data_IF_537660593162
#
_entry.id   IF_537660593162
#
_cell.length_a   1.000
_cell.length_b   1.000
_cell.length_c   1.000
_cell.angle_alpha   90.00
_cell.angle_beta   90.00
_cell.angle_gamma   90.00
#
_symmetry.space_group_name_H-M   'P 1'
#
loop_
_entity.id
_entity.type
_entity.pdbx_description
1 polymer ?
#
# COMPACT_ATOMS: atom_id res chain seq x y z
N UNK A 1 16.64 -6.46 -5.29
CA UNK A 1 16.38 -7.16 -3.53
C UNK A 1 14.92 -6.23 -2.90
N UNK A 2 14.43 -7.54 -1.64
CA UNK A 2 13.58 -6.56 -1.28
C UNK A 2 13.80 -5.71 -0.31
N UNK A 3 14.24 -4.23 -0.67
CA UNK A 3 14.75 -3.27 -0.11
C UNK A 3 13.73 -2.77 1.05
N UNK A 4 14.24 -3.80 2.53
CA UNK A 4 13.42 -3.15 3.87
C UNK A 4 13.60 -1.73 4.74
N UNK A 5 12.55 -1.35 5.32
CA UNK A 5 13.03 -0.46 6.22
C UNK A 5 14.23 -0.62 6.75
N UNK A 6 15.08 -1.52 7.49
CA UNK A 6 15.98 -1.46 8.16
C UNK A 6 16.95 -1.57 7.38
N UNK A 7 17.56 -1.61 5.82
CA UNK A 7 18.56 -1.55 4.95
C UNK A 7 18.12 -0.31 4.28
N UNK A 8 16.95 0.71 3.99
CA UNK A 8 16.77 2.45 3.87
C UNK A 8 17.57 2.92 4.78
N UNK A 9 17.17 2.37 6.31
CA UNK A 9 17.43 3.54 7.38
C UNK A 9 19.61 2.95 7.46
N UNK A 10 19.89 2.23 7.42
CA UNK A 10 21.26 1.63 7.61
C UNK A 10 21.67 2.58 6.66
N UNK A 11 21.64 2.63 4.59
CA UNK A 11 21.79 3.31 3.96
C UNK A 11 21.82 4.73 4.12
N UNK A 12 20.44 5.28 4.88
CA UNK A 12 20.21 6.44 5.35
C UNK A 12 21.10 7.37 5.51
N UNK A 13 21.66 6.50 7.09
CA UNK A 13 22.79 6.61 7.97
C UNK A 13 23.38 6.87 7.13
N UNK A 14 24.63 5.86 6.69
CA UNK A 14 25.73 6.30 6.00
C UNK A 14 25.71 7.27 5.17
N UNK A 15 24.89 7.53 4.10
CA UNK A 15 24.62 8.60 3.16
C UNK A 15 24.56 9.59 3.92
N UNK A 16 24.11 10.19 5.14
CA UNK A 16 24.08 11.52 6.22
C UNK A 16 25.32 12.13 6.40
N UNK A 17 26.11 10.42 6.98
CA UNK A 17 27.56 10.67 7.06
C UNK A 17 28.49 10.66 6.20
N UNK A 18 28.48 9.93 5.14
CA UNK A 18 29.95 10.27 4.09
C UNK A 18 29.58 11.60 3.08
N UNK A 19 27.93 12.10 2.78
CA UNK A 19 27.46 13.44 2.14
C UNK A 19 27.70 14.46 3.11
N UNK A 20 27.63 14.50 4.48
CA UNK A 20 27.21 15.56 5.07
C UNK A 20 26.37 16.37 5.07
N UNK A 21 24.83 15.66 4.65
CA UNK A 21 23.60 15.97 4.23
C UNK A 21 22.78 17.63 4.98
N UNK A 22 22.70 18.59 4.69
CA UNK A 22 21.94 19.44 5.40
C UNK A 22 20.95 20.10 4.95
N UNK A 23 19.69 19.88 5.03
CA UNK A 23 19.37 18.62 6.65
C UNK A 23 19.21 17.22 6.12
N UNK A 24 19.78 16.19 7.34
CA UNK A 24 19.99 15.20 7.10
C UNK A 24 18.99 14.35 6.63
N UNK A 25 19.20 13.00 6.04
CA UNK A 25 18.06 12.22 6.24
C UNK A 25 17.21 11.65 7.33
N UNK A 26 15.70 11.94 7.23
CA UNK A 26 15.17 12.01 8.68
C UNK A 26 14.84 10.55 8.33
N UNK A 27 15.18 9.75 9.52
CA UNK A 27 15.05 8.57 9.56
C UNK A 27 13.63 7.99 10.15
N UNK A 28 13.02 8.81 10.56
CA UNK A 28 11.78 8.12 11.03
C UNK A 28 10.19 8.51 10.30
N UNK A 29 10.84 8.59 9.30
CA UNK A 29 9.46 9.04 8.28
C UNK A 29 9.03 7.50 7.45
N UNK A 30 7.97 7.67 6.68
CA UNK A 30 7.51 6.24 6.49
C UNK A 30 8.68 5.42 5.02
N UNK A 31 8.38 4.35 4.87
CA UNK A 31 9.38 3.55 3.99
C UNK A 31 9.63 4.75 2.49
N UNK A 32 8.55 4.66 1.96
CA UNK A 32 8.26 5.54 1.21
C UNK A 32 8.99 6.86 0.82
N UNK A 33 9.10 7.68 1.91
CA UNK A 33 9.44 9.16 1.99
C UNK A 33 11.00 8.55 2.33
N UNK A 34 11.35 7.78 3.24
CA UNK A 34 12.84 7.41 3.45
C UNK A 34 13.29 6.85 1.85
N UNK A 35 12.87 5.92 0.92
CA UNK A 35 13.15 5.52 -0.13
C UNK A 35 13.71 6.72 -0.94
N UNK A 36 12.43 7.63 -0.83
CA UNK A 36 12.23 8.36 -2.05
C UNK A 36 14.10 9.82 -2.04
N UNK A 37 13.76 10.11 -0.43
CA UNK A 37 15.17 10.86 0.32
C UNK A 37 15.98 10.29 0.12
N UNK A 38 16.69 8.46 0.25
CA UNK A 38 17.45 8.02 -0.22
C UNK A 38 18.13 8.43 -1.51
N UNK A 39 16.88 7.93 -2.32
CA UNK A 39 17.12 8.45 -3.57
C UNK A 39 17.80 9.52 -4.40
N UNK A 40 17.14 10.63 -3.80
CA UNK A 40 17.78 11.95 -3.65
C UNK A 40 19.24 11.72 -3.55
N UNK A 41 19.43 11.42 -1.99
CA UNK A 41 21.11 11.64 -2.04
C UNK A 41 22.01 10.77 -2.74
N UNK A 42 21.28 9.65 -3.35
CA UNK A 42 21.74 8.48 -4.09
C UNK A 42 22.53 9.26 -5.28
N UNK A 43 21.13 9.91 -5.80
CA UNK A 43 21.80 11.48 -6.70
C UNK A 43 23.11 11.86 -6.73
N UNK A 44 23.42 12.55 -5.25
CA UNK A 44 24.76 13.08 -4.69
C UNK A 44 26.15 12.43 -4.61
N UNK A 45 25.74 11.24 -4.76
CA UNK A 45 26.65 9.84 -4.46
C UNK A 45 27.92 9.99 -5.97
N UNK A 46 28.83 10.57 -5.39
CA UNK A 46 30.34 10.30 -6.54
C UNK A 46 30.90 8.98 -6.24
N UNK A 47 31.33 8.52 -7.59
CA UNK A 47 32.23 7.22 -7.31
C UNK A 47 33.18 7.45 -6.68
N UNK A 48 33.97 8.40 -6.00
CA UNK A 48 34.88 8.87 -5.12
C UNK A 48 34.43 8.32 -3.95
N UNK A 49 33.11 8.32 -3.24
CA UNK A 49 32.67 8.09 -2.07
C UNK A 49 32.63 6.90 -1.40
N UNK A 50 33.58 6.54 -0.35
CA UNK A 50 33.72 5.84 0.15
C UNK A 50 32.05 5.11 1.21
N UNK A 51 32.01 4.29 -0.11
CA UNK A 51 30.76 3.62 0.93
C UNK A 51 30.28 1.85 0.91
N UNK A 52 29.93 2.04 2.04
CA UNK A 52 29.65 0.48 2.55
C UNK A 52 29.23 -0.47 1.27
N UNK A 53 29.42 -1.80 1.08
CA UNK A 53 29.05 -2.41 -0.30
C UNK A 53 27.03 -2.79 -0.28
N UNK A 54 26.65 -2.61 1.13
CA UNK A 54 25.22 -2.83 1.52
C UNK A 54 24.66 -1.82 0.62
N UNK A 55 25.36 -0.01 1.19
CA UNK A 55 24.75 1.00 1.12
C UNK A 55 24.94 1.06 -0.90
N UNK A 56 25.87 0.81 -1.01
CA UNK A 56 26.40 0.85 -2.83
C UNK A 56 25.57 0.07 -3.58
N UNK A 57 24.70 -1.02 -3.14
CA UNK A 57 24.09 -2.26 -3.51
C UNK A 57 22.40 -1.15 -3.50
N UNK A 58 22.17 -0.72 -2.29
CA UNK A 58 20.97 0.32 -2.23
C UNK A 58 21.08 1.26 -3.76
N UNK A 59 21.79 2.14 -3.21
CA UNK A 59 22.23 3.19 -4.00
C UNK A 59 21.62 2.56 -5.73
N UNK A 60 22.72 2.00 -6.31
CA UNK A 60 22.54 1.00 -7.52
C UNK A 60 21.38 0.62 -7.71
N UNK A 61 20.50 0.08 -6.79
CA UNK A 61 19.19 -0.30 -7.43
C UNK A 61 18.16 0.74 -7.30
N UNK A 62 18.47 1.82 -6.42
CA UNK A 62 17.44 2.85 -6.59
C UNK A 62 17.76 3.89 -8.07
N UNK A 63 19.39 3.95 -8.70
CA UNK A 63 19.45 4.83 -9.54
C UNK A 63 19.03 4.10 -10.78
N UNK A 64 18.60 2.59 -10.79
CA UNK A 64 18.33 1.58 -11.81
C UNK A 64 16.98 1.55 -11.83
N UNK A 65 16.10 2.04 -10.81
CA UNK A 65 14.76 2.17 -11.09
C UNK A 65 13.77 3.32 -11.43
N UNK A 66 14.83 4.22 -11.78
CA UNK A 66 14.55 5.29 -12.73
C UNK A 66 13.96 5.12 -14.56
N UNK A 67 14.38 3.88 -14.58
CA UNK A 67 14.27 3.53 -16.27
C UNK A 67 12.61 2.75 -16.43
N UNK A 68 11.90 2.22 -15.38
CA UNK A 68 10.54 1.87 -15.26
C UNK A 68 9.11 2.45 -14.81
N UNK A 69 8.76 3.72 -15.26
CA UNK A 69 7.64 3.73 -15.32
C UNK A 69 6.62 3.90 -16.36
N UNK A 70 5.92 2.83 -16.82
CA UNK A 70 4.91 2.41 -18.07
C UNK A 70 5.54 2.52 -19.50
N UNK A 71 4.46 2.29 -19.71
CA UNK A 71 3.90 0.58 -19.63
C UNK A 71 3.73 -0.27 -20.90
N UNK A 72 4.02 -1.88 -21.35
CA UNK A 72 3.82 -2.81 -22.01
C UNK A 72 4.15 -4.12 -21.38
N UNK A 73 2.78 -4.87 -22.00
CA UNK A 73 2.42 -6.14 -22.04
C UNK A 73 3.33 -6.76 -23.18
N UNK A 74 3.61 -7.95 -22.80
CA UNK A 74 3.35 -9.07 -23.10
C UNK A 74 4.07 -10.69 -22.34
N UNK A 75 3.23 -11.64 -22.02
CA UNK A 75 2.83 -13.10 -23.07
C UNK A 75 3.64 -13.52 -23.01
N UNK A 76 3.94 -14.97 -22.75
CA UNK A 76 3.23 -16.23 -23.40
C UNK A 76 4.08 -17.15 -22.71
N UNK A 77 2.56 -18.17 -21.89
CA UNK A 77 2.92 -19.77 -21.95
C UNK A 77 1.52 -20.27 -22.61
N UNK A 78 2.17 -20.73 -23.51
CA UNK A 78 1.29 -21.92 -24.64
C UNK A 78 1.30 -23.11 -24.17
N UNK A 79 0.51 -23.97 -24.18
CA UNK A 79 0.25 -25.68 -23.47
C UNK A 79 -0.96 -25.57 -23.34
N UNK A 80 -1.69 -25.62 -24.54
CA UNK A 80 -2.45 -26.99 -25.06
C UNK A 80 -2.83 -28.07 -24.25
N UNK A 81 -4.34 -28.38 -24.82
CA UNK A 81 -5.15 -29.39 -24.10
C UNK A 81 -6.40 -29.41 -23.50
N UNK A 82 -6.95 -28.62 -24.61
CA UNK A 82 -8.19 -28.98 -25.42
C UNK A 82 -9.39 -29.87 -24.54
N UNK A 83 -10.69 -29.68 -25.40
CA UNK A 83 -12.27 -30.48 -25.02
C UNK A 83 -12.74 -29.92 -23.88
N UNK A 84 -13.94 -29.02 -24.07
CA UNK A 84 -14.94 -29.59 -25.48
C UNK A 84 -16.32 -28.68 -25.29
N UNK A 85 -16.76 -28.25 -26.25
CA UNK A 85 -17.68 -27.24 -26.97
C UNK A 85 -19.02 -27.42 -26.43
N UNK A 86 -19.79 -26.86 -25.76
CA UNK A 86 -21.34 -26.40 -26.54
C UNK A 86 -21.97 -25.05 -26.06
N UNK A 87 -21.87 -24.31 -27.84
CA UNK A 87 -22.85 -24.01 -28.26
C UNK A 87 -23.97 -23.13 -27.60
N UNK A 88 -23.44 -21.64 -28.46
CA UNK A 88 -24.75 -21.00 -29.19
C UNK A 88 -25.84 -20.95 -28.46
N UNK A 89 -26.13 -19.42 -28.55
CA UNK A 89 -26.43 -18.09 -29.97
C UNK A 89 -27.12 -17.08 -29.21
N UNK A 90 -26.84 -15.65 -29.18
CA UNK A 90 -26.98 -15.30 -30.56
C UNK A 90 -26.82 -13.75 -30.66
N UNK A 91 -25.55 -13.45 -31.56
CA UNK A 91 -25.97 -12.28 -31.77
C UNK A 91 -26.85 -11.08 -32.39
N UNK A 92 -27.64 -10.58 -32.24
CA UNK A 92 -27.62 -9.21 -33.35
C UNK A 92 -27.67 -8.26 -32.39
N UNK A 93 -26.42 -6.80 -33.31
CA UNK A 93 -26.48 -5.39 -33.93
C UNK A 93 -27.62 -4.82 -32.88
N UNK A 94 -27.72 -3.13 -33.27
CA UNK A 94 -26.54 -2.12 -33.20
C UNK A 94 -27.30 -1.20 -33.23
N UNK A 95 -26.76 0.22 -33.33
CA UNK A 95 -26.75 1.57 -32.85
C UNK A 95 -28.83 2.13 -32.50
N UNK A 96 -28.96 2.65 -31.87
CA UNK A 96 -29.35 4.40 -32.32
C UNK A 96 -29.39 5.16 -30.91
N UNK A 97 -28.43 6.29 -31.18
CA UNK A 97 -28.44 7.74 -30.03
C UNK A 97 -29.95 8.16 -29.85
N UNK A 98 -30.28 8.11 -28.26
CA UNK A 98 -31.35 9.20 -28.29
C UNK A 98 -30.85 9.41 -26.72
N UNK A 99 -30.26 10.87 -27.12
CA UNK A 99 -30.28 10.80 -25.47
C UNK A 99 -31.83 11.51 -24.62
N UNK A 100 -31.65 10.87 -22.99
CA UNK A 100 -32.05 11.06 -22.65
C UNK A 100 -31.88 11.50 -21.10
N UNK A 101 -31.56 12.62 -20.62
CA UNK A 101 -31.03 13.27 -19.29
C UNK A 101 -30.38 12.34 -18.34
N UNK A 102 -28.99 12.47 -18.20
CA UNK A 102 -28.26 11.79 -16.58
C UNK A 102 -29.52 12.49 -15.56
N UNK A 103 -29.95 11.57 -15.36
CA UNK A 103 -31.34 11.59 -13.67
C UNK A 103 -29.91 11.14 -12.72
N UNK A 104 -29.26 11.93 -12.37
CA UNK A 104 -27.67 12.18 -11.18
C UNK A 104 -28.77 11.40 -10.11
N UNK A 105 -28.26 10.28 -10.08
CA UNK A 105 -28.59 9.48 -8.85
C UNK A 105 -27.25 9.16 -8.23
N UNK A 106 -27.39 10.40 -7.42
CA UNK A 106 -26.36 10.51 -6.21
C UNK A 106 -26.40 8.55 -5.82
N UNK A 107 -25.06 8.08 -6.58
CA UNK A 107 -24.89 6.19 -6.13
C UNK A 107 -24.47 6.90 -4.07
N UNK A 108 -24.95 6.10 -3.49
CA UNK A 108 -24.53 6.35 -1.85
C UNK A 108 -23.12 5.93 -2.05
N UNK A 109 -22.39 6.68 -1.34
CA UNK A 109 -20.81 5.69 -1.13
C UNK A 109 -20.60 5.11 -0.92
N UNK A 110 -20.13 4.06 -1.60
CA UNK A 110 -19.94 2.41 -1.51
C UNK A 110 -19.27 2.09 0.02
N UNK A 111 -19.42 1.46 0.96
CA UNK A 111 -18.95 1.24 2.12
C UNK A 111 -17.67 0.98 1.99
N UNK A 112 -16.40 1.58 2.36
CA UNK A 112 -15.19 0.94 2.35
C UNK A 112 -14.79 0.93 3.79
N UNK A 113 -13.27 0.04 2.89
CA UNK A 113 -12.47 -0.98 4.47
C UNK A 113 -12.12 0.33 5.06
N UNK A 114 -12.07 1.77 4.99
CA UNK A 114 -11.92 2.77 6.17
C UNK A 114 -13.05 2.93 7.06
N UNK A 115 -13.98 2.80 6.58
CA UNK A 115 -15.48 2.77 7.38
C UNK A 115 -15.40 1.47 7.78
N UNK A 116 -15.08 0.64 7.43
CA UNK A 116 -14.94 -1.06 7.86
C UNK A 116 -13.84 -0.67 9.50
N UNK A 117 -13.29 -0.46 8.77
CA UNK A 117 -11.64 0.11 10.35
C UNK A 117 -12.17 0.88 11.27
N UNK A 118 -13.03 2.00 10.76
CA UNK A 118 -13.32 2.91 12.16
C UNK A 118 -14.94 2.48 12.55
N UNK A 119 -15.58 1.32 12.08
CA UNK A 119 -16.70 0.64 12.91
C UNK A 119 -15.81 -0.75 13.52
N UNK A 120 -14.50 -1.19 13.44
CA UNK A 120 -14.15 -2.28 13.98
C UNK A 120 -13.70 -1.51 15.19
N UNK A 121 -12.75 -0.10 15.15
CA UNK A 121 -12.06 0.56 15.98
C UNK A 121 -12.64 0.72 17.36
N UNK A 122 -14.34 1.35 16.74
CA UNK A 122 -15.21 1.01 17.66
C UNK A 122 -16.19 0.49 18.33
N UNK A 123 -16.22 -0.54 17.78
CA UNK A 123 -16.58 -2.18 17.94
C UNK A 123 -15.25 -2.35 19.86
N UNK A 124 -14.11 -2.27 19.45
CA UNK A 124 -12.87 -2.23 20.57
C UNK A 124 -13.12 -1.87 21.71
N UNK A 125 -13.77 -0.87 21.66
CA UNK A 125 -14.45 -0.23 23.07
C UNK A 125 -13.47 0.30 24.00
N UNK A 126 -13.34 0.79 25.19
CA UNK A 126 -12.28 0.90 25.95
C UNK A 126 -11.31 -0.30 25.88
N UNK A 127 -11.86 -1.59 26.07
CA UNK A 127 -10.32 -2.88 26.19
C UNK A 127 -9.86 -2.36 25.20
N UNK A 128 -9.79 -2.03 23.83
CA UNK A 128 -8.99 -2.09 22.70
C UNK A 128 -9.36 -3.58 22.41
N UNK A 129 -8.32 -3.50 21.22
CA UNK A 129 -8.47 -4.57 20.64
C UNK A 129 -7.00 -5.28 19.79
N UNK A 130 -6.62 -6.50 20.18
CA UNK A 130 -5.38 -6.89 19.07
C UNK A 130 -5.07 -6.88 17.60
N UNK A 131 -4.82 -6.19 16.47
CA UNK A 131 -4.35 -6.15 15.60
C UNK A 131 -5.37 -7.20 14.38
N UNK A 132 -5.11 -8.78 14.72
CA UNK A 132 -5.58 -9.64 14.49
C UNK A 132 -7.18 -9.59 14.54
N UNK A 133 -7.63 -9.37 15.55
CA UNK A 133 -8.97 -8.80 16.50
C UNK A 133 -9.47 -7.56 15.49
N UNK A 134 -8.89 -6.55 15.54
CA UNK A 134 -8.98 -5.67 14.90
C UNK A 134 -9.70 -5.73 13.34
N UNK A 135 -8.49 -7.01 12.99
CA UNK A 135 -8.42 -6.90 11.17
C UNK A 135 -9.57 -7.85 10.81
N UNK A 136 -9.88 -9.14 11.61
CA UNK A 136 -10.98 -9.96 11.75
C UNK A 136 -12.26 -8.87 11.61
N UNK A 137 -12.67 -8.21 12.67
CA UNK A 137 -13.80 -7.46 12.70
C UNK A 137 -14.27 -6.36 11.26
N UNK A 138 -13.22 -5.96 11.09
CA UNK A 138 -12.83 -5.17 9.70
C UNK A 138 -13.37 -5.94 8.60
N UNK A 139 -12.67 -6.79 8.36
CA UNK A 139 -12.99 -7.80 7.24
C UNK A 139 -14.67 -8.24 7.29
N UNK A 140 -14.94 -8.43 8.40
CA UNK A 140 -16.60 -8.93 8.89
C UNK A 140 -17.32 -7.56 8.07
N UNK A 141 -17.07 -6.55 9.22
CA UNK A 141 -17.80 -5.33 9.19
C UNK A 141 -17.94 -4.55 7.14
N UNK A 142 -16.79 -4.98 6.36
CA UNK A 142 -16.73 -5.02 5.03
C UNK A 142 -17.93 -5.77 4.24
N UNK A 143 -17.74 -7.09 4.27
CA UNK A 143 -18.53 -8.07 4.21
C UNK A 143 -20.22 -7.78 4.32
N UNK A 144 -20.27 -7.62 5.93
CA UNK A 144 -21.59 -6.95 6.43
C UNK A 144 -22.63 -6.41 5.01
N UNK A 145 -21.50 -5.30 4.51
CA UNK A 145 -22.21 -4.08 4.06
C UNK A 145 -21.58 -4.14 2.46
N UNK A 146 -21.60 -5.07 1.86
CA UNK A 146 -21.70 -5.83 0.40
C UNK A 146 -20.36 -5.77 -0.21
N UNK A 147 -19.20 -6.01 0.60
CA UNK A 147 -18.04 -5.70 0.48
C UNK A 147 -18.00 -7.48 -0.20
N UNK A 148 -16.66 -7.66 -0.93
CA UNK A 148 -15.91 -8.82 -1.06
C UNK A 148 -15.03 -9.29 0.47
N UNK A 149 -14.95 -10.06 1.11
CA UNK A 149 -13.98 -10.84 1.82
C UNK A 149 -12.72 -10.75 1.28
N UNK A 150 -11.75 -10.09 1.71
CA UNK A 150 -10.48 -10.03 1.36
C UNK A 150 -9.52 -10.33 2.93
N UNK A 151 -9.43 -11.01 3.55
CA UNK A 151 -8.31 -11.31 4.84
C UNK A 151 -7.43 -10.21 4.65
N UNK A 152 -6.79 -10.91 3.99
CA UNK A 152 -5.14 -10.38 3.62
C UNK A 152 -4.85 -8.62 2.97
N UNK A 153 -6.07 -8.45 2.19
CA UNK A 153 -6.39 -6.98 2.50
C UNK A 153 -6.95 -5.98 3.24
N UNK A 154 -7.69 -6.77 4.66
CA UNK A 154 -7.75 -6.06 5.80
C UNK A 154 -6.51 -5.92 6.62
N UNK A 155 -5.56 -7.11 6.70
CA UNK A 155 -4.46 -7.31 7.35
C UNK A 155 -3.52 -6.04 6.83
N UNK A 156 -3.69 -5.51 5.62
CA UNK A 156 -2.36 -4.54 5.18
C UNK A 156 -3.00 -3.12 5.62
N UNK A 157 -4.70 -3.09 5.20
CA UNK A 157 -5.24 -1.78 6.10
C UNK A 157 -4.93 -1.44 7.60
N UNK A 158 -5.10 -2.47 8.35
CA UNK A 158 -4.57 -2.43 9.28
C UNK A 158 -3.47 -2.27 9.60
N UNK A 159 -2.16 -2.94 9.14
CA UNK A 159 -1.02 -2.31 9.75
C UNK A 159 -0.11 -1.38 8.71
N UNK A 160 -0.91 -0.59 7.61
CA UNK A 160 -0.98 0.49 7.31
C UNK A 160 -1.49 1.67 8.06
N UNK A 161 -2.65 1.71 8.46
CA UNK A 161 -3.14 3.00 8.97
C UNK A 161 -3.39 2.99 10.71
N UNK A 162 -3.20 1.87 11.60
CA UNK A 162 -2.86 1.79 12.98
C UNK A 162 -1.87 2.75 13.25
N UNK A 163 -0.37 2.47 12.58
CA UNK A 163 0.53 3.24 13.34
C UNK A 163 0.27 4.71 13.04
N UNK A 164 -0.31 4.98 11.80
CA UNK A 164 -0.43 6.17 11.32
C UNK A 164 -1.52 7.19 12.52
N UNK A 165 -2.73 6.19 13.01
CA UNK A 165 -3.59 6.94 13.92
C UNK A 165 -3.40 6.93 14.84
N UNK A 166 -2.17 6.27 15.14
CA UNK A 166 -1.93 6.06 16.86
C UNK A 166 -0.95 7.58 16.69
N UNK A 167 0.10 7.51 16.04
CA UNK A 167 1.38 9.28 15.92
C UNK A 167 -0.28 10.15 15.59
N UNK A 168 -1.00 10.29 14.62
CA UNK A 168 -1.92 11.23 15.14
C UNK A 168 -3.03 11.58 16.39
N UNK A 169 -2.71 10.73 17.40
CA UNK A 169 -3.13 10.56 18.76
C UNK A 169 -4.90 9.99 18.70
N UNK A 170 -5.06 9.72 17.17
CA UNK A 170 -6.54 9.10 16.75
C UNK A 170 -6.66 7.83 18.18
N UNK A 171 -5.54 7.05 17.84
CA UNK A 171 -5.70 5.66 18.23
C UNK A 171 -5.04 5.39 19.57
N UNK A 172 -4.94 4.91 21.02
CA UNK A 172 -4.04 4.36 21.80
C UNK A 172 -3.66 2.98 21.60
N UNK A 173 -2.17 3.12 22.05
CA UNK A 173 -1.81 1.66 22.13
C UNK A 173 -1.69 1.19 23.25
N UNK A 174 -1.90 0.43 23.89
CA UNK A 174 -2.17 0.12 25.13
C UNK A 174 -1.93 -1.64 25.19
N UNK A 175 -0.65 -2.07 25.85
CA UNK A 175 0.17 -3.51 25.74
C UNK A 175 0.25 -3.76 24.33
N UNK A 176 -0.54 -4.66 23.83
CA UNK A 176 -0.52 -5.36 22.05
C UNK A 176 -2.27 -5.34 21.58
N UNK A 177 -2.91 -4.27 22.86
CA UNK A 177 -4.47 -3.63 22.12
C UNK A 177 -4.45 -2.17 21.84
N UNK A 178 -5.09 -1.89 20.50
CA UNK A 178 -5.77 -0.79 20.20
C UNK A 178 -7.21 -0.42 20.47
N UNK A 179 -7.34 1.27 20.60
CA UNK A 179 -8.37 1.48 20.80
C UNK A 179 -8.58 3.31 20.66
N UNK A 180 -9.61 3.61 19.93
CA UNK A 180 -9.79 4.95 20.02
C UNK A 180 -9.32 5.74 21.25
N UNK A 181 -8.64 7.07 21.02
CA UNK A 181 -8.88 7.67 22.14
C UNK A 181 -9.93 8.71 22.36
N UNK A 182 -10.55 8.69 23.14
CA UNK A 182 -12.01 9.68 23.56
C UNK A 182 -11.46 10.71 24.29
#
# INVERSE_FOLDING_TARGET
MNLTQAVLVAAATELNEVLGLDPAINLTVSRTDLRNKVREAAELVEPSDTLGKNTQKVVDELSKNDEEKSPTTRTTSKGKGNGKDTKDAKDTKDAEKTGTAKKDQKKKPAYTKAQALLAALKGAGRKGATRQEITAALDEQYVKKGGKSNLNGSKAMVDIHLPVLAVFGVVEKEGDGFRLKK
#
